data_IF_186452645507
#
_entry.id   IF_186452645507
#
_cell.length_a   1.000
_cell.length_b   1.000
_cell.length_c   1.000
_cell.angle_alpha   90.00
_cell.angle_beta   90.00
_cell.angle_gamma   90.00
#
_symmetry.space_group_name_H-M   'P 1'
#
loop_
_entity.id
_entity.type
_entity.pdbx_description
1 polymer ?
#
# COMPACT_ATOMS: atom_id res chain seq x y z
N UNK A 1 1.11 70.02 -14.27
CA UNK A 1 1.03 69.50 -15.88
C UNK A 1 1.03 68.22 -16.52
N UNK A 2 0.04 67.52 -16.32
CA UNK A 2 0.10 66.13 -17.59
C UNK A 2 1.05 65.67 -17.68
N UNK A 3 1.58 64.41 -17.25
CA UNK A 3 0.66 63.43 -17.72
C UNK A 3 0.91 61.82 -17.68
N UNK A 4 0.71 60.83 -16.35
CA UNK A 4 -0.11 59.55 -16.71
C UNK A 4 1.37 58.88 -17.86
N UNK A 5 1.60 57.62 -17.10
CA UNK A 5 1.93 56.54 -18.03
C UNK A 5 1.53 55.34 -16.94
N UNK A 6 0.96 54.54 -16.76
CA UNK A 6 0.30 53.10 -17.40
C UNK A 6 1.24 52.42 -17.28
N UNK A 7 0.76 51.39 -16.06
CA UNK A 7 0.35 50.51 -15.94
C UNK A 7 1.05 49.10 -16.29
N UNK A 8 1.71 48.08 -15.83
CA UNK A 8 1.65 46.77 -15.84
C UNK A 8 3.23 46.61 -15.11
N UNK A 9 2.95 45.05 -14.31
CA UNK A 9 2.34 44.02 -14.85
C UNK A 9 2.58 42.99 -12.91
N UNK A 10 1.60 42.44 -12.69
CA UNK A 10 1.45 41.12 -11.85
C UNK A 10 2.52 40.87 -10.80
N UNK A 11 2.22 41.06 -9.52
CA UNK A 11 2.38 39.93 -8.47
C UNK A 11 2.65 38.38 -8.99
N UNK A 12 4.48 38.48 -8.10
CA UNK A 12 4.99 37.22 -8.14
C UNK A 12 4.64 36.92 -6.45
N UNK A 13 3.38 36.50 -6.30
CA UNK A 13 3.17 35.39 -5.40
C UNK A 13 3.41 33.90 -5.93
N UNK A 14 4.71 33.89 -4.91
CA UNK A 14 5.51 32.86 -5.27
C UNK A 14 4.60 31.37 -4.71
N UNK A 15 4.05 30.53 -5.24
CA UNK A 15 3.17 29.73 -5.11
C UNK A 15 3.91 28.82 -4.17
N UNK A 16 3.65 28.39 -2.73
CA UNK A 16 4.27 27.38 -2.37
C UNK A 16 3.25 26.29 -2.09
N UNK A 17 3.91 25.53 -3.69
CA UNK A 17 3.21 24.12 -3.66
C UNK A 17 4.04 23.70 -2.21
N UNK A 18 3.42 23.62 -1.62
CA UNK A 18 3.05 22.12 -0.51
C UNK A 18 2.50 21.04 -1.21
N UNK A 19 3.38 20.03 -1.50
CA UNK A 19 3.22 19.21 -1.61
C UNK A 19 3.25 18.21 0.04
N UNK A 20 1.78 18.60 0.56
CA UNK A 20 1.85 17.68 1.72
C UNK A 20 1.59 16.80 1.04
N UNK A 21 2.33 15.15 2.13
CA UNK A 21 1.87 13.25 1.93
C UNK A 21 0.28 13.24 1.88
N UNK A 22 -0.51 13.60 1.13
CA UNK A 22 -2.01 13.32 1.15
C UNK A 22 -2.16 11.50 0.97
N UNK A 23 -0.56 10.94 0.71
CA UNK A 23 -0.87 9.27 0.30
C UNK A 23 -0.39 8.86 1.94
N UNK A 24 -0.03 9.25 2.88
CA UNK A 24 0.25 8.92 4.09
C UNK A 24 -0.83 8.44 5.21
N UNK A 25 -1.72 9.09 4.85
CA UNK A 25 -2.98 9.45 5.40
C UNK A 25 -3.82 7.86 4.89
N UNK A 26 -3.77 8.12 3.56
CA UNK A 26 -4.70 7.00 2.74
C UNK A 26 -4.51 5.69 3.00
N UNK A 27 -2.89 5.45 2.40
CA UNK A 27 -2.51 3.98 2.28
C UNK A 27 -2.22 3.23 3.56
N UNK A 28 -2.53 4.01 4.89
CA UNK A 28 -3.04 3.68 6.32
C UNK A 28 -3.88 3.82 6.86
N UNK A 29 -5.31 4.16 6.32
CA UNK A 29 -6.41 3.63 6.55
C UNK A 29 -7.04 2.69 5.78
N UNK A 30 -6.16 2.62 4.53
CA UNK A 30 -6.68 1.44 3.68
C UNK A 30 -6.01 0.34 4.66
N UNK A 31 -5.13 0.11 4.83
CA UNK A 31 -4.55 -1.06 5.82
C UNK A 31 -4.98 -1.31 6.93
N UNK A 32 -5.12 -0.42 7.99
CA UNK A 32 -6.05 -1.02 9.01
C UNK A 32 -7.15 -1.28 8.13
N UNK A 33 -8.03 -1.01 7.69
CA UNK A 33 -9.08 -1.76 7.43
C UNK A 33 -8.87 -3.35 7.13
N UNK A 34 -7.72 -3.50 6.26
CA UNK A 34 -7.37 -4.87 5.70
C UNK A 34 -6.96 -5.45 6.95
N UNK A 35 -6.66 -5.09 7.74
CA UNK A 35 -5.54 -5.94 9.41
C UNK A 35 -6.89 -6.08 10.41
N UNK A 36 -8.10 -4.82 9.96
CA UNK A 36 -8.92 -5.20 10.90
C UNK A 36 -10.01 -6.69 10.35
N UNK A 37 -9.88 -6.53 9.38
CA UNK A 37 -11.14 -7.44 8.61
C UNK A 37 -9.93 -9.02 8.73
N UNK A 38 -8.67 -9.08 8.81
CA UNK A 38 -8.20 -10.08 8.44
C UNK A 38 -8.64 -11.57 10.08
N UNK A 39 -9.42 -11.43 10.73
CA UNK A 39 -10.10 -12.35 11.71
C UNK A 39 -11.39 -12.54 11.08
N UNK A 40 -12.04 -12.39 10.27
CA UNK A 40 -13.20 -12.87 9.00
C UNK A 40 -12.73 -12.91 7.89
N UNK A 41 -11.26 -13.22 7.42
CA UNK A 41 -10.48 -13.96 6.45
C UNK A 41 -11.24 -13.24 4.86
N UNK A 42 -10.82 -11.64 5.45
CA UNK A 42 -11.27 -10.84 4.80
C UNK A 42 -12.86 -10.39 3.37
N UNK A 43 -13.66 -11.40 4.29
CA UNK A 43 -14.93 -11.53 3.92
C UNK A 43 -15.69 -10.14 3.89
N UNK A 44 -15.45 -9.00 4.42
CA UNK A 44 -16.48 -7.86 4.72
C UNK A 44 -16.00 -7.48 3.81
N UNK A 45 -14.76 -7.34 3.06
CA UNK A 45 -13.59 -6.26 2.08
C UNK A 45 -13.55 -6.95 0.74
N UNK A 46 -14.38 -8.15 0.44
CA UNK A 46 -14.51 -8.88 -0.59
C UNK A 46 -15.35 -8.28 -1.58
N UNK A 47 -15.11 -8.05 -2.71
CA UNK A 47 -16.09 -7.44 -3.92
C UNK A 47 -16.27 -8.56 -4.67
N UNK A 48 -16.34 -8.20 -5.93
CA UNK A 48 -16.88 -8.64 -6.90
C UNK A 48 -15.64 -10.35 -7.37
N UNK A 49 -16.23 -11.13 -8.27
CA UNK A 49 -15.04 -11.99 -8.32
C UNK A 49 -14.61 -11.68 -9.88
N UNK A 50 -13.30 -11.59 -9.95
CA UNK A 50 -12.19 -11.50 -11.20
C UNK A 50 -11.92 -12.35 -11.47
N UNK A 51 -12.07 -13.79 -11.28
CA UNK A 51 -11.44 -14.79 -11.45
C UNK A 51 -11.62 -16.05 -10.73
N UNK A 52 -11.77 -17.37 -11.15
CA UNK A 52 -12.23 -18.43 -10.73
C UNK A 52 -10.88 -19.53 -10.77
N UNK A 53 -10.73 -20.48 -10.19
CA UNK A 53 -9.88 -21.86 -11.14
C UNK A 53 -10.25 -22.54 -9.69
N UNK A 54 -10.28 -24.20 -10.44
CA UNK A 54 -10.24 -24.85 -9.62
C UNK A 54 -10.06 -25.14 -7.74
N UNK A 55 -8.67 -24.01 -7.53
CA UNK A 55 -8.24 -24.25 -6.47
C UNK A 55 -7.88 -22.95 -5.34
N UNK A 56 -8.23 -22.13 -6.32
CA UNK A 56 -8.66 -20.47 -6.05
C UNK A 56 -9.50 -19.70 -6.52
N UNK A 57 -10.34 -18.77 -6.00
CA UNK A 57 -10.76 -17.25 -6.69
C UNK A 57 -10.38 -15.85 -5.65
N UNK A 58 -10.56 -15.45 -6.51
CA UNK A 58 -9.86 -14.04 -6.76
C UNK A 58 -10.48 -12.88 -7.09
N UNK A 59 -11.16 -11.85 -5.63
CA UNK A 59 -11.98 -11.13 -5.98
C UNK A 59 -11.07 -9.59 -5.52
N UNK A 60 -11.87 -8.85 -6.00
CA UNK A 60 -11.95 -7.12 -6.33
C UNK A 60 -11.63 -6.84 -4.44
N UNK A 61 -10.72 -6.28 -4.24
CA UNK A 61 -11.04 -5.73 -2.68
C UNK A 61 -11.82 -4.37 -2.73
N UNK A 62 -13.05 -4.65 -1.58
CA UNK A 62 -13.48 -2.85 -1.60
C UNK A 62 -12.55 -2.15 -1.15
N UNK A 63 -11.86 -2.87 -0.31
CA UNK A 63 -10.74 -1.52 -0.07
C UNK A 63 -9.83 -1.32 -0.75
N UNK A 64 -9.36 0.10 -1.08
CA UNK A 64 -8.57 0.20 -2.57
C UNK A 64 -7.36 1.24 -1.56
N UNK A 65 -6.15 0.95 -2.22
CA UNK A 65 -5.55 2.35 -2.27
C UNK A 65 -5.66 3.06 -3.57
N UNK A 66 -5.66 4.70 -3.09
CA UNK A 66 -5.67 5.44 -4.08
C UNK A 66 -4.48 5.83 -4.57
N UNK A 67 -4.55 5.56 -6.15
CA UNK A 67 -3.55 5.55 -6.94
C UNK A 67 -3.14 4.20 -7.16
N UNK A 68 -3.20 3.01 -6.63
CA UNK A 68 -2.86 1.70 -6.82
C UNK A 68 -3.63 1.29 -8.12
N UNK A 69 -3.06 0.27 -8.77
CA UNK A 69 -3.74 -0.27 -9.93
C UNK A 69 -4.66 -1.29 -9.80
N UNK A 70 -4.59 -1.55 -8.89
CA UNK A 70 -5.68 -2.98 -8.54
C UNK A 70 -5.24 -3.32 -7.05
N UNK A 71 -6.85 -3.78 -6.09
CA UNK A 71 -6.20 -4.59 -4.97
C UNK A 71 -7.16 -5.49 -5.04
N UNK A 72 -6.71 -6.69 -4.54
CA UNK A 72 -6.97 -8.10 -4.86
C UNK A 72 -7.01 -9.29 -3.66
N UNK A 73 -8.12 -10.13 -3.67
CA UNK A 73 -8.34 -11.16 -2.58
C UNK A 73 -8.09 -11.96 -2.67
N UNK A 74 -7.07 -13.11 -2.60
CA UNK A 74 -6.99 -14.81 -3.09
C UNK A 74 -7.96 -15.16 -2.19
N UNK A 75 -8.82 -16.55 -2.57
CA UNK A 75 -8.71 -17.44 -1.63
C UNK A 75 -8.74 -18.49 -1.83
N UNK A 76 -8.08 -20.04 -1.18
CA UNK A 76 -7.77 -20.91 -1.60
C UNK A 76 -8.64 -21.57 -0.85
N UNK A 77 -9.12 -22.51 -2.21
CA UNK A 77 -10.34 -23.43 -2.06
C UNK A 77 -9.87 -24.43 -0.89
N UNK A 78 -9.05 -25.63 -0.87
CA UNK A 78 -8.53 -26.30 0.10
C UNK A 78 -7.17 -26.40 0.33
N UNK A 79 -6.21 -27.00 0.83
CA UNK A 79 -6.70 -27.74 2.47
C UNK A 79 -6.74 -26.86 3.64
N UNK A 80 -6.30 -25.64 3.37
CA UNK A 80 -6.19 -24.59 4.12
C UNK A 80 -7.02 -23.33 3.94
N UNK A 81 -8.24 -22.87 3.93
CA UNK A 81 -8.78 -21.62 3.59
C UNK A 81 -7.59 -20.06 3.93
N UNK A 82 -6.85 -20.42 2.85
CA UNK A 82 -5.45 -19.23 3.08
C UNK A 82 -6.39 -18.18 2.04
N UNK A 83 -6.67 -16.92 2.83
CA UNK A 83 -6.63 -15.93 2.59
C UNK A 83 -5.90 -14.59 2.68
N UNK A 84 -4.96 -14.54 1.25
CA UNK A 84 -4.35 -13.04 0.92
C UNK A 84 -4.98 -11.86 0.48
N UNK A 85 -4.62 -10.63 1.20
CA UNK A 85 -5.01 -9.30 0.41
C UNK A 85 -3.70 -8.99 -0.42
N UNK A 86 -3.61 -8.33 -1.43
CA UNK A 86 -2.50 -7.86 -2.52
C UNK A 86 -3.01 -6.60 -2.74
N UNK A 87 -1.99 -5.45 -3.12
CA UNK A 87 -2.52 -4.47 -3.64
C UNK A 87 -0.90 -4.29 -4.80
N UNK A 88 -1.53 -3.80 -5.80
CA UNK A 88 -0.50 -3.24 -6.90
C UNK A 88 -0.42 -2.10 -6.67
N UNK A 89 1.04 -1.47 -6.59
CA UNK A 89 0.52 -0.16 -6.26
C UNK A 89 1.20 0.55 -7.46
N UNK A 90 2.26 0.00 -8.43
CA UNK A 90 2.72 0.75 -9.64
C UNK A 90 3.58 -0.35 -10.16
N UNK A 91 3.52 -0.18 -11.45
CA UNK A 91 3.96 -0.95 -12.25
C UNK A 91 4.64 0.02 -13.56
N UNK A 92 6.26 -0.44 -14.20
CA UNK A 92 6.69 0.45 -14.72
C UNK A 92 8.36 -0.38 -15.15
N UNK A 93 8.78 -0.23 -16.50
CA UNK A 93 9.73 -1.16 -17.04
C UNK A 93 11.21 -0.26 -16.73
N UNK A 94 10.95 0.66 -16.03
CA UNK A 94 11.87 1.65 -15.54
C UNK A 94 12.30 1.09 -13.93
N UNK A 95 13.43 0.52 -13.86
CA UNK A 95 13.49 0.25 -12.40
C UNK A 95 14.22 1.05 -11.77
N UNK A 96 14.30 2.65 -11.47
CA UNK A 96 14.57 3.60 -10.53
C UNK A 96 13.53 4.32 -10.32
N UNK A 97 12.46 4.34 -11.26
CA UNK A 97 10.93 4.63 -10.74
C UNK A 97 10.19 3.78 -9.66
N UNK A 98 10.04 2.47 -10.27
CA UNK A 98 9.87 1.60 -9.22
C UNK A 98 10.29 1.54 -7.55
N UNK A 99 11.69 1.27 -7.60
CA UNK A 99 12.63 1.38 -6.96
C UNK A 99 11.86 2.94 -5.85
N UNK A 100 12.14 3.88 -6.65
CA UNK A 100 11.23 5.14 -5.96
C UNK A 100 10.18 4.96 -5.24
N UNK A 101 8.90 4.62 -5.72
CA UNK A 101 7.79 4.37 -5.43
C UNK A 101 7.75 3.02 -4.38
N UNK A 102 8.87 1.96 -4.41
CA UNK A 102 8.96 1.05 -3.39
C UNK A 102 9.28 2.26 -1.75
N UNK A 103 10.14 2.71 -2.02
CA UNK A 103 11.08 3.49 -0.81
C UNK A 103 9.89 4.31 -0.37
N UNK A 104 9.16 5.28 -1.57
CA UNK A 104 8.08 5.93 -0.75
C UNK A 104 6.58 5.31 -0.08
N UNK A 105 6.49 4.23 -0.45
CA UNK A 105 5.29 2.80 0.15
C UNK A 105 5.91 2.70 1.22
N UNK A 106 7.28 2.70 1.52
CA UNK A 106 8.13 1.99 2.45
C UNK A 106 7.63 3.12 4.12
N UNK A 107 8.11 4.21 3.29
CA UNK A 107 8.18 5.60 4.41
C UNK A 107 6.44 5.50 4.45
N UNK A 108 5.37 5.76 3.87
CA UNK A 108 4.02 5.54 4.46
C UNK A 108 3.67 4.59 5.44
N UNK A 109 4.40 3.64 5.24
CA UNK A 109 3.70 2.16 6.35
C UNK A 109 4.72 2.17 7.75
N UNK A 110 6.01 2.56 7.37
CA UNK A 110 6.67 2.54 8.35
C UNK A 110 6.58 3.30 9.66
N UNK A 111 6.50 2.75 10.82
CA UNK A 111 6.54 3.59 12.17
C UNK A 111 4.51 3.88 12.03
N UNK A 112 4.01 3.10 11.20
CA UNK A 112 2.97 3.48 11.45
C UNK A 112 1.81 3.11 12.59
N UNK A 113 1.25 3.77 13.26
CA UNK A 113 -0.13 3.55 14.56
C UNK A 113 -1.11 3.02 13.96
N UNK A 114 -1.18 1.37 13.96
CA UNK A 114 -2.48 1.11 13.76
C UNK A 114 -3.69 1.01 15.06
N UNK A 115 -4.81 0.80 14.99
CA UNK A 115 -5.92 1.39 15.90
C UNK A 115 -7.13 0.18 15.65
N UNK A 116 -7.14 -1.22 16.10
CA UNK A 116 -8.00 -2.05 16.17
C UNK A 116 -9.06 -1.50 17.20
N UNK A 117 -10.33 -1.77 16.59
CA UNK A 117 -11.44 -2.13 17.74
C UNK A 117 -10.95 -2.78 18.96
N UNK A 118 -11.33 -2.51 20.24
CA UNK A 118 -10.92 -3.55 21.46
C UNK A 118 -9.70 -4.15 21.89
N UNK A 119 -8.69 -3.30 20.95
CA UNK A 119 -7.15 -3.93 20.85
C UNK A 119 -6.19 -2.64 21.41
N UNK A 120 -5.29 -3.05 22.01
CA UNK A 120 -3.82 -1.66 22.27
C UNK A 120 -3.68 -1.57 20.46
N UNK A 121 -3.37 -0.28 20.42
CA UNK A 121 -2.57 0.38 19.53
C UNK A 121 -1.15 -0.43 19.03
N UNK A 122 -0.87 -0.98 17.66
CA UNK A 122 0.13 -1.13 17.75
C UNK A 122 1.50 -0.93 16.31
N UNK A 123 2.21 -0.31 16.40
CA UNK A 123 2.99 -0.06 15.28
C UNK A 123 3.61 -1.19 14.42
N UNK A 124 3.78 -0.28 13.06
CA UNK A 124 4.09 -1.37 12.10
C UNK A 124 6.07 -1.22 12.22
N UNK A 125 7.13 -2.01 11.67
CA UNK A 125 8.01 -2.16 12.06
C UNK A 125 8.90 -2.69 10.67
N UNK A 126 9.56 -2.25 10.03
CA UNK A 126 9.77 -2.78 8.84
C UNK A 126 11.82 -2.19 8.46
N UNK A 127 12.42 -3.35 8.74
CA UNK A 127 14.05 -2.74 7.90
C UNK A 127 14.39 -2.59 6.27
N UNK A 128 13.96 -1.80 6.30
CA UNK A 128 13.84 -1.08 4.60
C UNK A 128 15.44 -1.74 3.99
N UNK A 129 14.79 -2.65 3.09
CA UNK A 129 15.93 -3.04 2.39
C UNK A 129 16.28 -2.50 0.85
N UNK A 130 16.82 -1.92 0.42
CA UNK A 130 17.43 -1.37 -1.07
C UNK A 130 17.43 -2.66 -1.79
N UNK A 131 16.01 -2.35 -2.58
CA UNK A 131 16.30 -3.24 -4.05
C UNK A 131 17.59 -3.44 -4.65
N UNK A 132 17.98 -4.16 -5.23
CA UNK A 132 18.95 -4.66 -6.69
C UNK A 132 18.47 -4.69 -7.39
N UNK A 133 19.05 -3.99 -8.64
CA UNK A 133 18.14 -4.43 -9.88
C UNK A 133 18.51 -6.04 -10.55
N UNK A 134 20.22 -6.34 -10.33
CA UNK A 134 19.99 -7.63 -10.73
C UNK A 134 19.55 -8.64 -9.40
N UNK A 135 18.56 -8.83 -8.64
CA UNK A 135 17.52 -9.22 -7.38
C UNK A 135 16.38 -8.60 -8.48
N UNK A 136 15.95 -9.76 -8.95
CA UNK A 136 14.40 -9.67 -9.58
C UNK A 136 13.42 -9.57 -8.69
N UNK A 137 13.45 -9.42 -7.41
CA UNK A 137 12.55 -9.48 -6.47
C UNK A 137 13.77 -8.81 -4.93
N UNK A 138 12.86 -7.91 -4.58
CA UNK A 138 13.24 -7.69 -2.67
C UNK A 138 12.08 -7.69 -2.22
N UNK A 139 11.89 -7.75 -0.55
CA UNK A 139 10.54 -7.68 -0.38
C UNK A 139 11.31 -7.52 1.08
N UNK A 140 10.28 -6.00 1.49
CA UNK A 140 10.55 -5.81 3.48
C UNK A 140 9.10 -6.04 4.16
N UNK A 141 9.64 -7.10 5.11
CA UNK A 141 8.43 -7.61 5.77
C UNK A 141 8.62 -6.16 7.24
N UNK A 142 6.90 -6.13 7.72
CA UNK A 142 6.70 -5.45 8.74
C UNK A 142 6.15 -6.31 10.06
N UNK A 143 6.99 -6.23 11.01
CA UNK A 143 6.62 -6.33 12.69
C UNK A 143 5.67 -5.35 13.24
N UNK A 144 4.84 -6.01 13.96
CA UNK A 144 3.51 -5.46 14.54
C UNK A 144 4.33 -5.36 16.29
N UNK A 145 4.39 -4.12 16.92
CA UNK A 145 4.98 -3.81 18.07
C UNK A 145 4.16 -3.59 19.13
N UNK A 146 3.58 -3.83 19.65
CA UNK A 146 2.99 -5.41 20.25
C UNK A 146 2.38 -6.09 19.03
N UNK A 147 2.55 -7.00 19.03
CA UNK A 147 1.27 -7.91 18.02
C UNK A 147 0.32 -8.38 18.97
N UNK A 148 -0.70 -7.96 18.30
CA UNK A 148 -2.22 -8.59 19.23
C UNK A 148 -2.04 -9.84 19.14
N UNK A 149 -2.87 -10.67 20.06
CA UNK A 149 -3.49 -12.00 18.77
C UNK A 149 -4.06 -12.11 18.35
N UNK A 150 -5.29 -11.68 18.04
CA UNK A 150 -6.05 -10.94 17.01
C UNK A 150 -5.31 -11.03 15.73
N UNK A 151 -4.34 -11.30 15.71
CA UNK A 151 -3.78 -10.89 14.36
C UNK A 151 -2.19 -11.33 14.44
N UNK A 152 -1.62 -12.23 15.39
CA UNK A 152 0.12 -12.61 15.52
C UNK A 152 0.41 -13.08 14.41
N UNK A 153 -0.33 -14.11 13.83
CA UNK A 153 0.11 -14.50 11.71
C UNK A 153 -0.09 -14.04 10.98
N UNK A 154 -0.42 -11.99 11.11
CA UNK A 154 -0.47 -12.04 10.11
C UNK A 154 0.34 -11.23 10.08
N UNK A 155 1.14 -11.47 8.31
CA UNK A 155 2.46 -11.05 7.63
C UNK A 155 1.98 -9.88 6.87
N UNK A 156 2.29 -8.40 7.11
CA UNK A 156 2.47 -7.44 6.26
C UNK A 156 3.84 -7.29 5.10
N UNK A 157 3.75 -7.19 4.13
CA UNK A 157 5.15 -7.09 3.20
C UNK A 157 5.01 -6.02 2.07
N UNK A 158 6.03 -5.16 1.77
CA UNK A 158 6.44 -4.75 0.40
C UNK A 158 7.12 -5.38 -0.19
N UNK A 159 7.08 -5.53 -1.24
CA UNK A 159 7.76 -6.19 -2.85
C UNK A 159 8.39 -5.37 -3.74
N UNK A 160 8.86 -5.57 -4.43
CA UNK A 160 9.37 -4.85 -5.41
C UNK A 160 9.91 -6.17 -6.51
N UNK A 161 9.23 -6.48 -7.53
CA UNK A 161 9.23 -7.99 -8.47
C UNK A 161 9.29 -7.71 -9.66
N UNK A 162 10.09 -7.91 -10.91
CA UNK A 162 9.91 -8.25 -11.86
C UNK A 162 9.43 -9.63 -12.16
N UNK A 163 8.51 -9.17 -13.55
CA UNK A 163 7.86 -9.99 -14.31
C UNK A 163 8.16 -9.70 -15.27
N UNK A 164 7.38 -9.08 -16.23
CA UNK A 164 7.80 -8.15 -17.64
C UNK A 164 8.08 -6.53 -16.87
N UNK A 165 7.57 -6.28 -16.25
CA UNK A 165 7.86 -5.19 -15.75
C UNK A 165 8.38 -5.15 -14.17
N UNK A 166 8.50 -3.83 -14.02
CA UNK A 166 8.64 -3.51 -12.57
C UNK A 166 7.84 -3.38 -11.54
N UNK A 167 7.01 -4.37 -10.82
CA UNK A 167 6.02 -4.23 -10.18
C UNK A 167 6.12 -3.83 -8.29
N UNK A 168 5.57 -3.02 -7.58
CA UNK A 168 5.55 -2.95 -6.42
C UNK A 168 4.44 -3.25 -6.12
N UNK A 169 4.34 -3.76 -4.41
CA UNK A 169 3.09 -4.60 -4.74
C UNK A 169 2.98 -4.62 -2.54
N UNK A 170 1.67 -4.27 -2.13
CA UNK A 170 1.77 -4.44 -0.84
C UNK A 170 1.51 -5.88 -0.59
N UNK A 171 1.31 -6.48 0.60
CA UNK A 171 1.32 -7.96 0.67
C UNK A 171 0.42 -8.29 2.20
N UNK A 172 -0.95 -8.37 2.53
CA UNK A 172 -1.60 -9.18 3.98
C UNK A 172 -1.49 -10.10 3.73
N UNK A 173 -1.27 -11.41 4.32
CA UNK A 173 -1.33 -13.00 4.46
C UNK A 173 -0.39 -13.43 5.63
N UNK A 174 -1.39 -14.64 5.85
CA UNK A 174 -1.21 -15.61 6.70
C UNK A 174 0.51 -16.39 6.38
#
# INVERSE_FOLDING_TARGET
MKSVQILLLFLITTITVTAQGVFSNQTNAALQRVIEDYPNRFKNIKGDLLQESNNSADYQSKVQIPGSLNCVISLANQPASVSNWTCSIYLSPDYDKARQKYQELYDQISNTIIRIKGQKPFILNGSYTTPEQESKSTATRFQMTPAPECVQNLKIEISLRYREEWEVVLSVYE
#
